data_IF_075882447273
#
_entry.id   IF_075882447273
#
_cell.length_a   1.000
_cell.length_b   1.000
_cell.length_c   1.000
_cell.angle_alpha   90.00
_cell.angle_beta   90.00
_cell.angle_gamma   90.00
#
_symmetry.space_group_name_H-M   'P 1'
#
loop_
_entity.id
_entity.type
_entity.pdbx_description
1 polymer ?
#
# COMPACT_ATOMS: atom_id res chain seq x y z
N UNK A 1 11.36 -4.18 -41.42
CA UNK A 1 11.66 -3.14 -42.22
C UNK A 1 10.21 -2.60 -42.62
N UNK A 2 9.39 -2.67 -42.94
CA UNK A 2 7.89 -2.21 -43.11
C UNK A 2 7.45 -1.42 -42.01
N UNK A 3 7.67 -1.88 -41.14
CA UNK A 3 6.85 -1.22 -39.73
C UNK A 3 7.60 0.02 -39.44
N UNK A 4 9.08 -0.02 -39.13
CA UNK A 4 9.92 1.05 -38.79
C UNK A 4 9.49 2.28 -40.18
N UNK A 5 9.67 2.06 -41.83
CA UNK A 5 8.93 2.92 -42.47
C UNK A 5 7.70 3.52 -42.46
N UNK A 6 6.41 2.71 -41.49
CA UNK A 6 5.28 3.52 -41.74
C UNK A 6 5.66 4.38 -40.57
N UNK A 7 6.08 4.15 -38.88
CA UNK A 7 6.28 5.26 -38.49
C UNK A 7 7.44 6.67 -38.35
N UNK A 8 8.50 6.16 -39.91
CA UNK A 8 9.23 6.85 -40.23
C UNK A 8 8.34 8.15 -41.37
N UNK A 9 7.17 7.49 -41.54
CA UNK A 9 6.60 8.68 -42.52
C UNK A 9 5.22 9.52 -42.25
N UNK A 10 5.34 9.65 -40.28
CA UNK A 10 4.26 10.18 -39.55
C UNK A 10 2.85 10.25 -39.88
N UNK A 11 2.57 9.06 -40.52
CA UNK A 11 1.48 8.73 -40.67
C UNK A 11 0.67 8.01 -39.36
N UNK A 12 1.28 7.70 -38.35
CA UNK A 12 0.82 6.90 -36.74
C UNK A 12 1.03 8.12 -36.07
N UNK A 13 -0.06 8.51 -35.36
CA UNK A 13 0.33 9.25 -34.10
C UNK A 13 1.68 8.80 -33.38
N UNK A 14 2.80 9.82 -33.05
CA UNK A 14 3.28 9.84 -31.99
C UNK A 14 2.50 8.97 -30.75
N UNK A 15 3.27 8.02 -30.51
CA UNK A 15 3.21 8.02 -28.77
C UNK A 15 3.08 8.64 -28.06
N UNK A 16 1.77 9.11 -27.27
CA UNK A 16 2.48 10.23 -26.39
C UNK A 16 3.76 10.30 -25.31
N UNK A 17 4.06 11.35 -25.21
CA UNK A 17 5.58 11.54 -24.14
C UNK A 17 4.95 10.48 -22.82
N UNK A 18 5.98 9.49 -22.53
CA UNK A 18 5.52 9.07 -21.22
C UNK A 18 5.57 10.31 -20.13
N UNK A 19 6.47 10.92 -20.17
CA UNK A 19 6.58 12.14 -19.40
C UNK A 19 5.63 13.30 -19.35
N UNK A 20 4.47 13.30 -20.57
CA UNK A 20 3.80 14.23 -20.61
C UNK A 20 2.96 13.68 -19.83
N UNK A 21 2.32 12.46 -20.54
CA UNK A 21 1.44 11.47 -19.96
C UNK A 21 1.05 11.36 -18.45
N UNK A 22 2.25 11.79 -18.23
CA UNK A 22 2.04 11.02 -16.45
C UNK A 22 1.97 12.94 -15.43
N UNK A 23 2.28 13.80 -16.29
CA UNK A 23 2.36 15.52 -16.12
C UNK A 23 0.75 15.99 -16.14
N UNK A 24 0.29 15.23 -16.95
CA UNK A 24 -1.03 15.76 -17.58
C UNK A 24 -2.20 15.12 -16.76
N UNK A 25 -1.97 13.63 -16.18
CA UNK A 25 -2.70 12.89 -15.59
C UNK A 25 -2.14 13.47 -13.70
N UNK A 26 -1.21 14.05 -13.51
CA UNK A 26 -1.10 14.20 -12.40
C UNK A 26 -1.80 15.72 -12.07
N UNK A 27 -1.74 16.56 -12.55
CA UNK A 27 -2.22 17.94 -12.88
C UNK A 27 -4.01 17.54 -13.00
N UNK A 28 -4.58 16.79 -13.51
CA UNK A 28 -5.62 16.41 -13.68
C UNK A 28 -6.16 16.16 -12.36
N UNK A 29 -5.25 14.97 -11.56
CA UNK A 29 -5.83 14.83 -10.17
C UNK A 29 -5.66 15.84 -8.71
N UNK A 30 -4.43 16.47 -9.28
CA UNK A 30 -4.53 18.13 -8.23
C UNK A 30 -4.72 16.95 -6.66
N UNK A 31 -5.20 18.06 -6.04
CA UNK A 31 -5.75 17.71 -4.27
C UNK A 31 -6.35 16.05 -4.27
N UNK A 32 -7.18 15.72 -5.20
CA UNK A 32 -7.71 14.71 -5.17
C UNK A 32 -7.02 13.04 -5.57
N UNK A 33 -5.40 13.31 -5.96
CA UNK A 33 -4.77 12.33 -4.83
C UNK A 33 -4.28 12.31 -3.81
N UNK A 34 -4.86 12.93 -3.18
CA UNK A 34 -4.31 12.63 -1.37
C UNK A 34 -5.76 11.83 -1.46
N UNK A 35 -6.73 11.97 -1.74
CA UNK A 35 -7.80 10.88 -1.65
C UNK A 35 -7.93 9.45 -2.16
N UNK A 36 -7.68 9.72 -3.62
CA UNK A 36 -7.18 8.58 -4.11
C UNK A 36 -6.21 7.20 -3.31
N UNK A 37 -5.19 8.08 -2.95
CA UNK A 37 -4.08 7.36 -2.18
C UNK A 37 -4.20 6.51 -1.17
N UNK A 38 -4.69 7.88 -0.15
CA UNK A 38 -5.01 7.44 1.05
C UNK A 38 -6.46 6.35 1.34
N UNK A 39 -7.42 6.82 0.20
CA UNK A 39 -8.70 5.13 0.90
C UNK A 39 -7.87 4.10 -0.45
N UNK A 40 -6.85 4.17 -1.07
CA UNK A 40 -6.18 2.68 -1.31
C UNK A 40 -5.30 2.09 -0.66
N UNK A 41 -4.28 3.11 0.27
CA UNK A 41 -3.24 2.85 1.38
C UNK A 41 -4.49 2.31 2.69
N UNK A 42 -5.32 2.90 2.75
CA UNK A 42 -6.27 2.07 3.71
C UNK A 42 -7.21 0.92 3.42
N UNK A 43 -7.41 0.71 1.83
CA UNK A 43 -8.13 -0.10 1.97
C UNK A 43 -7.07 -1.68 1.50
N UNK A 44 -5.62 -0.86 1.40
CA UNK A 44 -4.72 -2.34 1.24
C UNK A 44 -4.36 -2.55 2.55
N UNK A 45 -4.54 -1.83 3.51
CA UNK A 45 -3.98 -2.47 4.91
C UNK A 45 -5.41 -2.44 6.12
N UNK A 46 -6.42 -2.40 5.24
CA UNK A 46 -7.73 -3.29 6.04
C UNK A 46 -8.30 -4.28 5.54
N UNK A 47 -8.52 -5.29 6.20
CA UNK A 47 -9.76 -6.62 5.77
C UNK A 47 -9.27 -7.28 4.70
N UNK A 48 -8.20 -7.90 4.51
CA UNK A 48 -7.46 -8.53 3.68
C UNK A 48 -7.55 -8.16 2.07
N UNK A 49 -8.31 -6.94 1.38
CA UNK A 49 -7.64 -5.95 0.36
C UNK A 49 -6.64 -6.00 -0.24
N UNK A 50 -4.82 -5.88 0.74
CA UNK A 50 -4.39 -5.53 0.70
C UNK A 50 -3.62 -7.03 0.17
N UNK A 51 -4.28 -8.39 -0.02
CA UNK A 51 -3.49 -9.22 -0.99
C UNK A 51 -3.69 -8.71 -2.31
N UNK A 52 -4.98 -8.01 -2.57
CA UNK A 52 -5.01 -8.13 -4.24
C UNK A 52 -5.09 -6.88 -4.68
N UNK A 53 -4.87 -5.69 -4.01
CA UNK A 53 -4.60 -4.26 -4.55
C UNK A 53 -3.44 -4.08 -4.33
N UNK A 54 -2.56 -3.46 -5.13
CA UNK A 54 -0.65 -3.42 -5.17
C UNK A 54 -0.96 -1.88 -4.48
N UNK A 55 -1.05 -1.56 -3.13
CA UNK A 55 -0.93 0.16 -2.97
C UNK A 55 -0.17 0.14 -2.96
N UNK A 56 1.19 -0.28 -2.62
CA UNK A 56 2.74 0.09 -2.67
C UNK A 56 2.84 0.79 -4.44
N UNK A 57 2.58 0.40 -5.58
CA UNK A 57 2.56 1.05 -6.42
C UNK A 57 1.70 2.15 -6.49
N UNK A 58 0.61 2.22 -5.75
CA UNK A 58 -0.30 3.94 -5.66
C UNK A 58 0.58 4.50 -4.96
N UNK A 59 0.81 4.48 -3.33
CA UNK A 59 1.90 5.04 -2.72
C UNK A 59 3.17 5.61 -3.45
N UNK A 60 3.83 4.99 -4.55
CA UNK A 60 4.83 5.11 -5.03
C UNK A 60 4.53 6.20 -6.04
N UNK A 61 3.31 5.66 -6.84
CA UNK A 61 2.80 7.14 -7.70
C UNK A 61 2.48 7.99 -7.36
N UNK A 62 2.17 8.38 -5.70
CA UNK A 62 1.52 9.28 -5.21
C UNK A 62 3.10 10.43 -5.44
N UNK A 63 4.09 9.70 -4.31
CA UNK A 63 5.38 9.83 -4.66
C UNK A 63 5.82 10.73 -5.58
N UNK A 64 5.78 9.72 -6.78
CA UNK A 64 5.95 10.58 -8.02
C UNK A 64 5.47 11.63 -8.51
N UNK A 65 3.83 11.79 -8.75
CA UNK A 65 2.98 13.45 -8.30
C UNK A 65 3.62 14.53 -7.08
N UNK A 66 4.28 14.30 -6.50
CA UNK A 66 4.50 14.98 -5.01
C UNK A 66 6.59 15.43 -5.56
N UNK A 67 6.67 14.91 -6.32
CA UNK A 67 7.99 14.98 -7.40
C UNK A 67 8.00 15.71 -8.52
N UNK A 68 6.73 15.91 -8.69
CA UNK A 68 6.32 17.35 -9.93
C UNK A 68 5.86 18.41 -9.22
N UNK A 69 5.56 18.52 -8.00
CA UNK A 69 5.82 19.69 -7.44
C UNK A 69 4.07 20.02 -7.40
N UNK A 70 2.93 18.91 -7.90
CA UNK A 70 1.51 18.96 -7.71
C UNK A 70 1.10 18.99 -6.46
N UNK A 71 1.57 18.14 -5.17
CA UNK A 71 1.08 17.68 -4.29
C UNK A 71 2.23 17.77 -3.13
N UNK A 72 2.00 18.36 -2.20
CA UNK A 72 3.11 18.05 -1.01
C UNK A 72 3.64 17.08 -0.69
N UNK A 73 4.93 16.77 -0.53
CA UNK A 73 5.38 15.42 -0.11
C UNK A 73 5.03 14.68 1.97
N UNK A 74 5.42 16.26 2.57
CA UNK A 74 4.83 15.93 3.56
C UNK A 74 3.10 15.59 3.96
N UNK A 75 2.60 16.19 3.34
CA UNK A 75 1.35 16.08 3.61
C UNK A 75 0.43 14.99 2.98
N UNK A 76 1.25 13.96 1.73
CA UNK A 76 1.12 12.93 1.45
C UNK A 76 1.18 11.72 2.45
N UNK A 77 2.38 11.92 2.90
CA UNK A 77 2.95 10.56 3.73
C UNK A 77 2.20 10.83 4.94
N UNK A 78 1.38 11.86 5.83
CA UNK A 78 0.68 12.18 6.98
C UNK A 78 -0.55 11.62 6.49
N UNK A 79 -1.30 11.83 4.95
CA UNK A 79 -2.43 11.07 4.54
C UNK A 79 -2.07 9.38 4.62
N UNK A 80 -1.31 9.22 4.12
CA UNK A 80 -1.56 7.68 3.86
C UNK A 80 -1.17 7.55 4.97
N UNK A 81 -0.03 7.38 6.00
CA UNK A 81 0.29 7.03 7.02
C UNK A 81 -1.08 6.97 8.12
N UNK A 82 -1.96 7.86 7.76
CA UNK A 82 -3.12 8.09 8.86
C UNK A 82 -3.87 7.38 8.61
N UNK A 83 -4.19 6.91 6.79
CA UNK A 83 -5.02 6.02 6.02
C UNK A 83 -4.51 4.28 6.56
N UNK A 84 -2.98 3.90 6.80
CA UNK A 84 -2.53 3.25 7.19
C UNK A 84 -2.86 2.51 8.23
N UNK A 85 -2.96 3.42 9.26
CA UNK A 85 -2.97 3.17 10.42
C UNK A 85 -4.96 2.83 10.83
N UNK A 86 -5.38 3.60 10.38
CA UNK A 86 -7.13 3.28 10.10
C UNK A 86 -7.21 1.86 9.39
N UNK A 87 -6.74 1.54 8.44
CA UNK A 87 -7.18 0.24 7.99
C UNK A 87 -6.13 -0.72 8.76
N UNK A 88 -5.45 -0.56 9.13
CA UNK A 88 -5.09 -1.48 10.37
C UNK A 88 -5.26 -2.21 11.99
N UNK A 89 -6.05 -1.18 12.15
CA UNK A 89 -7.07 -0.79 12.81
C UNK A 89 -8.17 -1.29 12.93
N UNK A 90 -9.03 -1.11 11.41
CA UNK A 90 -10.38 -1.81 11.43
C UNK A 90 -9.92 -3.43 11.18
N UNK A 91 -9.20 -3.69 10.53
CA UNK A 91 -8.31 -5.03 10.47
C UNK A 91 -8.65 -5.66 11.52
N UNK A 92 -7.81 -5.25 12.54
CA UNK A 92 -7.76 -5.87 13.92
C UNK A 92 -8.72 -5.75 14.70
N UNK A 93 -9.75 -4.94 14.29
CA UNK A 93 -11.14 -4.93 14.85
C UNK A 93 -12.06 -5.98 14.65
N UNK A 94 -12.32 -6.16 12.81
CA UNK A 94 -12.18 -7.61 12.44
C UNK A 94 -11.99 -8.53 13.21
N UNK A 95 -10.40 -8.83 13.05
CA UNK A 95 -9.78 -10.31 13.67
C UNK A 95 -10.56 -10.72 15.27
N UNK A 96 -10.72 -9.67 16.26
CA UNK A 96 -11.56 -9.50 17.30
C UNK A 96 -12.54 -9.60 17.58
N UNK A 97 -13.74 -9.39 16.69
CA UNK A 97 -15.35 -9.59 16.64
C UNK A 97 -15.45 -10.99 15.81
N UNK A 98 -14.82 -11.38 14.68
CA UNK A 98 -14.95 -12.19 13.59
C UNK A 98 -14.31 -13.74 13.86
N UNK A 99 -12.89 -13.24 14.58
CA UNK A 99 -11.81 -14.41 14.78
C UNK A 99 -11.30 -15.31 13.51
N UNK A 100 -10.65 -16.51 13.58
CA UNK A 100 -9.97 -17.45 13.15
C UNK A 100 -11.58 -18.25 12.12
N UNK A 101 -12.53 -18.60 12.74
CA UNK A 101 -13.49 -19.12 11.63
C UNK A 101 -13.92 -18.08 11.02
N UNK A 102 -14.08 -17.44 10.80
CA UNK A 102 -14.21 -15.95 9.93
C UNK A 102 -13.57 -16.20 8.65
N UNK A 103 -12.46 -16.07 9.00
CA UNK A 103 -11.12 -15.71 7.91
C UNK A 103 -11.01 -17.25 7.39
N UNK A 104 -11.16 -18.08 8.16
CA UNK A 104 -11.06 -19.54 7.46
C UNK A 104 -12.53 -19.90 6.50
N UNK A 105 -13.66 -19.11 6.64
CA UNK A 105 -14.74 -19.75 6.26
C UNK A 105 -15.24 -18.85 4.48
N UNK A 106 -14.31 -17.35 4.96
CA UNK A 106 -14.53 -16.66 3.75
C UNK A 106 -13.41 -16.08 3.37
N UNK A 107 -11.99 -16.43 3.50
CA UNK A 107 -10.78 -15.79 3.52
C UNK A 107 -10.46 -17.09 1.95
N UNK A 108 -10.54 -17.81 1.74
CA UNK A 108 -10.50 -18.96 0.57
C UNK A 108 -10.42 -17.86 -0.89
N UNK A 109 -11.29 -16.82 -0.68
CA UNK A 109 -11.37 -15.50 -2.08
C UNK A 109 -10.27 -15.08 -2.21
N UNK A 110 -9.40 -14.64 -0.88
CA UNK A 110 -8.32 -13.90 -0.88
C UNK A 110 -7.16 -15.02 -0.65
N UNK A 111 -7.56 -15.55 -0.73
CA UNK A 111 -5.99 -17.17 -0.43
C UNK A 111 -6.10 -17.15 0.93
N UNK A 112 -6.30 -16.68 1.53
CA UNK A 112 -6.24 -17.21 2.98
C UNK A 112 -6.85 -18.38 3.16
N UNK A 113 -5.20 -19.43 3.75
CA UNK A 113 -5.47 -20.98 3.68
C UNK A 113 -5.35 -20.90 5.12
N UNK A 114 -5.49 -22.10 5.86
CA UNK A 114 -5.10 -22.50 7.08
C UNK A 114 -4.12 -22.29 7.15
N UNK A 115 -3.08 -23.15 6.50
CA UNK A 115 -1.60 -22.71 6.62
C UNK A 115 -1.14 -21.38 6.71
N UNK A 116 -1.42 -20.86 5.46
CA UNK A 116 -1.33 -19.05 5.84
C UNK A 116 -1.22 -18.70 7.26
N UNK A 117 -2.37 -18.73 7.75
CA UNK A 117 -3.13 -18.38 9.11
C UNK A 117 -2.05 -18.73 10.19
N UNK A 118 -1.79 -20.11 10.06
CA UNK A 118 -0.72 -21.13 11.03
C UNK A 118 0.54 -20.93 11.21
N UNK A 119 0.97 -20.13 9.69
CA UNK A 119 2.45 -19.60 9.61
C UNK A 119 2.05 -17.84 10.11
N UNK A 120 1.40 -17.35 10.44
CA UNK A 120 1.32 -15.77 10.83
C UNK A 120 1.30 -16.10 12.42
N UNK A 121 0.80 -16.98 12.59
CA UNK A 121 0.32 -17.42 14.15
C UNK A 121 1.03 -17.70 15.16
N UNK A 122 1.86 -18.73 14.37
CA UNK A 122 3.56 -19.07 14.71
C UNK A 122 4.69 -17.86 14.98
N UNK A 123 4.49 -17.02 13.54
CA UNK A 123 5.66 -15.65 13.76
C UNK A 123 4.93 -15.00 15.19
N UNK A 124 4.16 -14.44 15.14
CA UNK A 124 3.44 -14.21 16.43
C UNK A 124 3.57 -14.86 17.62
N UNK A 125 3.66 -16.26 18.18
CA UNK A 125 4.43 -16.74 19.08
C UNK A 125 5.82 -16.60 18.98
N UNK A 126 6.57 -16.18 18.31
CA UNK A 126 8.00 -15.95 18.39
C UNK A 126 8.45 -14.91 18.65
N UNK A 127 7.67 -13.75 17.89
CA UNK A 127 8.40 -12.46 17.73
C UNK A 127 7.51 -11.09 18.20
N UNK A 128 6.03 -11.93 19.00
CA UNK A 128 5.10 -10.86 19.79
C UNK A 128 4.83 -9.43 18.78
N UNK A 129 4.81 -8.58 19.54
CA UNK A 129 3.85 -7.27 18.78
C UNK A 129 5.07 -7.15 17.70
N UNK A 130 6.09 -7.27 17.90
CA UNK A 130 7.25 -6.91 16.92
C UNK A 130 6.82 -7.52 15.66
N UNK A 131 6.30 -8.83 14.87
CA UNK A 131 5.63 -9.35 14.00
C UNK A 131 4.41 -8.14 12.88
N UNK A 132 4.16 -7.07 13.76
CA UNK A 132 3.52 -5.68 13.13
C UNK A 132 4.27 -5.18 12.32
N UNK A 133 5.40 -4.83 12.47
CA UNK A 133 6.59 -4.15 12.31
C UNK A 133 7.47 -4.84 11.11
N UNK A 134 7.79 -6.06 11.72
CA UNK A 134 8.95 -7.20 10.82
C UNK A 134 7.96 -7.36 9.43
N UNK A 135 6.56 -7.88 9.89
CA UNK A 135 5.78 -8.27 8.85
C UNK A 135 5.38 -7.65 7.69
N UNK A 136 5.15 -6.19 8.13
CA UNK A 136 5.26 -4.94 7.14
C UNK A 136 6.29 -5.23 5.74
N UNK A 137 6.86 -6.13 6.21
CA UNK A 137 7.95 -6.45 4.61
C UNK A 137 7.29 -7.30 4.13
N UNK A 138 6.43 -8.36 4.82
CA UNK A 138 6.43 -9.61 4.29
C UNK A 138 4.79 -9.64 3.71
N UNK A 139 4.41 -9.70 2.32
CA UNK A 139 3.14 -9.40 1.66
C UNK A 139 2.20 -10.10 2.42
N UNK A 140 2.32 -11.34 2.82
CA UNK A 140 0.98 -11.75 3.32
C UNK A 140 0.66 -11.70 4.75
N UNK A 141 2.18 -11.52 5.35
CA UNK A 141 2.24 -11.60 6.75
C UNK A 141 1.84 -10.08 7.32
N UNK A 142 2.03 -9.11 6.10
CA UNK A 142 1.56 -7.77 6.58
C UNK A 142 0.07 -7.73 6.55
N UNK A 143 -0.87 -8.42 5.46
CA UNK A 143 -1.90 -8.16 5.62
C UNK A 143 -2.62 -8.93 6.47
N UNK A 144 -2.37 -10.21 7.18
CA UNK A 144 -2.73 -10.76 7.95
C UNK A 144 -2.91 -10.54 9.25
N UNK A 145 -1.73 -9.68 9.71
CA UNK A 145 -1.47 -9.35 11.32
C UNK A 145 -2.06 -8.76 12.00
N UNK A 146 -2.56 -7.55 11.39
CA UNK A 146 -3.47 -6.98 12.25
C UNK A 146 -4.59 -7.68 12.76
N UNK A 147 -5.18 -8.61 11.52
CA UNK A 147 -6.37 -9.30 11.67
C UNK A 147 -6.15 -10.90 13.01
N UNK A 148 -4.96 -10.87 12.54
CA UNK A 148 -4.36 -12.09 13.38
C UNK A 148 -4.14 -11.83 15.02
N UNK A 149 -3.32 -10.58 15.19
CA UNK A 149 -3.11 -9.23 16.63
C UNK A 149 -4.58 -9.73 16.75
N UNK A 150 -5.68 -9.43 16.50
CA UNK A 150 -6.92 -9.07 17.37
C UNK A 150 -7.96 -10.29 17.10
N UNK A 151 -7.65 -11.54 16.70
CA UNK A 151 -8.53 -12.81 16.77
C UNK A 151 -7.74 -13.16 18.01
N UNK A 152 -6.15 -13.31 18.32
CA UNK A 152 -5.48 -13.70 19.44
C UNK A 152 -5.41 -13.01 20.77
N UNK A 153 -6.80 -12.39 20.79
CA UNK A 153 -7.00 -10.90 21.97
C UNK A 153 -5.77 -10.13 22.19
N UNK A 154 -4.86 -9.81 21.63
CA UNK A 154 -3.83 -8.89 21.69
C UNK A 154 -4.65 -7.31 22.33
N UNK A 155 -4.27 -7.05 23.34
CA UNK A 155 -4.90 -5.55 23.68
C UNK A 155 -4.59 -4.57 22.71
N UNK A 156 -5.21 -3.93 22.44
CA UNK A 156 -5.28 -2.74 21.73
C UNK A 156 -3.71 -1.60 21.87
N UNK A 157 -3.94 -1.61 22.77
CA UNK A 157 -2.79 -1.06 22.91
C UNK A 157 -1.01 -0.94 23.53
N UNK A 158 -1.30 -2.66 23.03
CA UNK A 158 0.02 -3.50 22.76
C UNK A 158 0.15 -3.19 21.01
N UNK A 159 -0.87 -3.49 20.53
CA UNK A 159 -0.54 -3.55 19.20
C UNK A 159 -0.31 -1.83 18.10
N UNK A 160 -1.26 -0.85 18.72
CA UNK A 160 -1.37 0.13 18.02
C UNK A 160 0.23 1.15 18.32
N UNK A 161 1.01 0.83 19.10
CA UNK A 161 2.38 1.54 19.11
C UNK A 161 2.91 0.60 17.57
N UNK A 162 3.05 -0.74 17.87
CA UNK A 162 3.81 -1.27 16.46
C UNK A 162 3.28 -1.22 15.08
N UNK A 163 2.08 -0.53 14.50
CA UNK A 163 1.32 -0.43 13.54
C UNK A 163 1.43 0.81 13.49
N UNK A 164 1.75 2.08 14.19
CA UNK A 164 1.99 3.33 14.22
C UNK A 164 3.51 3.62 13.97
N UNK A 165 4.09 2.76 14.29
CA UNK A 165 5.66 3.26 13.72
C UNK A 165 5.86 2.51 12.77
N UNK A 166 5.57 0.92 12.47
CA UNK A 166 5.36 0.46 11.11
C UNK A 166 5.38 1.20 9.77
N UNK A 167 3.58 1.78 9.80
CA UNK A 167 2.57 2.52 8.78
C UNK A 167 3.42 3.50 8.63
N UNK A 168 4.21 4.56 9.57
CA UNK A 168 4.91 5.18 9.84
C UNK A 168 6.20 5.55 8.70
N UNK A 169 7.10 4.00 8.76
CA UNK A 169 8.28 3.94 7.62
C UNK A 169 7.36 3.39 6.69
N UNK A 170 6.74 2.43 6.98
CA UNK A 170 6.03 2.07 4.92
C UNK A 170 5.96 3.02 4.23
N UNK A 171 5.14 4.08 4.87
CA UNK A 171 4.46 5.24 3.96
C UNK A 171 5.67 6.55 3.74
N UNK A 172 6.13 6.63 4.53
CA UNK A 172 7.58 7.82 4.47
C UNK A 172 8.17 7.00 3.20
N UNK A 173 8.81 5.42 2.98
CA UNK A 173 9.86 5.22 2.48
C UNK A 173 9.35 4.62 1.08
N UNK A 174 7.76 4.87 0.89
CA UNK A 174 7.32 4.60 -0.58
C UNK A 174 7.03 5.77 -1.43
N UNK A 175 6.80 6.91 -0.19
CA UNK A 175 6.34 8.16 -1.01
C UNK A 175 7.69 8.80 -1.36
N UNK A 176 8.84 8.58 -0.73
CA UNK A 176 10.06 9.32 -0.82
C UNK A 176 10.70 8.25 -2.18
N UNK A 177 10.58 6.84 -1.80
CA UNK A 177 10.69 6.58 -3.81
C UNK A 177 10.47 6.89 -4.54
N UNK A 178 9.22 6.96 -4.63
CA UNK A 178 8.37 7.95 -5.48
C UNK A 178 8.93 9.10 -5.89
N UNK A 179 8.88 10.02 -4.96
CA UNK A 179 9.60 11.80 -5.48
C UNK A 179 10.81 11.65 -5.84
N UNK A 180 11.84 10.75 -5.19
CA UNK A 180 12.90 10.45 -5.92
C UNK A 180 13.60 9.67 -7.18
N UNK A 181 12.54 9.03 -7.46
CA UNK A 181 12.40 8.40 -8.80
C UNK A 181 12.05 9.42 -9.75
N UNK A 182 11.29 10.54 -9.80
CA UNK A 182 10.87 11.54 -10.38
C UNK A 182 12.16 12.01 -10.89
N UNK A 183 12.47 12.95 -9.96
CA UNK A 183 13.66 13.74 -9.71
C UNK A 183 14.93 13.09 -10.45
N UNK A 184 15.12 11.78 -10.21
CA UNK A 184 16.27 11.01 -10.63
C UNK A 184 15.70 10.71 -12.86
N UNK A 185 14.57 10.67 -13.13
CA UNK A 185 14.34 10.68 -14.24
C UNK A 185 14.19 11.65 -14.81
N UNK A 186 13.85 13.39 -14.25
CA UNK A 186 13.83 13.95 -14.63
C UNK A 186 15.39 15.04 -15.03
N UNK A 187 16.10 14.27 -14.44
CA UNK A 187 17.38 14.99 -14.87
C UNK A 187 18.03 14.04 -16.05
N UNK A 188 17.58 13.02 -16.81
CA UNK A 188 18.03 12.14 -17.84
C UNK A 188 17.24 12.76 -19.13
#
# INVERSE_FOLDING_TARGET
>A
AAAAAVVASGLLPHPPDPKKLIRDTAQALGPWSYLLVGTLAFLETGAFVGLVVPGETVVIVGGVIAGQGEIDLLLLIGVTWFAAIAGDSVSFLLGRKLGRPFALKHGARFRITEERLEQVERYFDRHGGKTILIGRWIGVVRALAPFIAGSSQLPYTRFIPYSVIGTGIWSTTFCVLGFVFWHSFDTI
#
